data_IF_346284215961
#
_entry.id   IF_346284215961
#
_cell.length_a   1.000
_cell.length_b   1.000
_cell.length_c   1.000
_cell.angle_alpha   90.00
_cell.angle_beta   90.00
_cell.angle_gamma   90.00
#
_symmetry.space_group_name_H-M   'P 1'
#
loop_
_entity.id
_entity.type
_entity.pdbx_description
1 polymer ?
#
# COMPACT_ATOMS: atom_id res chain seq x y z
N UNK A 1 -15.46 1.35 -11.27
CA UNK A 1 -14.70 2.54 -11.54
C UNK A 1 -14.29 2.66 -12.97
N UNK A 2 -14.81 4.01 -13.83
CA UNK A 2 -14.59 3.83 -15.37
C UNK A 2 -13.19 4.05 -15.40
N UNK A 3 -12.81 4.16 -17.10
CA UNK A 3 -11.06 4.44 -16.69
C UNK A 3 -11.12 5.79 -17.13
N UNK A 4 -12.09 6.79 -17.52
CA UNK A 4 -12.25 8.24 -17.55
C UNK A 4 -12.10 8.62 -16.17
N UNK A 5 -12.42 8.01 -15.26
CA UNK A 5 -12.67 8.55 -13.53
C UNK A 5 -11.57 8.54 -13.06
N UNK A 6 -10.56 7.52 -13.50
CA UNK A 6 -9.14 7.15 -13.18
C UNK A 6 -8.14 8.18 -13.64
N UNK A 7 -8.38 8.26 -15.17
CA UNK A 7 -7.88 9.38 -15.79
C UNK A 7 -7.95 10.52 -15.15
N UNK A 8 -9.62 11.31 -14.50
CA UNK A 8 -9.50 12.40 -14.10
C UNK A 8 -8.65 12.00 -12.81
N UNK A 9 -8.68 11.23 -11.58
CA UNK A 9 -7.94 11.24 -10.23
C UNK A 9 -6.67 11.10 -10.63
N UNK A 10 -5.69 10.28 -11.78
CA UNK A 10 -4.29 10.96 -12.61
C UNK A 10 -4.25 12.43 -12.23
N UNK A 11 -5.05 12.88 -12.79
CA UNK A 11 -4.60 14.86 -13.13
C UNK A 11 -5.06 15.36 -12.29
N UNK A 12 -5.91 15.02 -11.18
CA UNK A 12 -6.05 15.32 -9.96
C UNK A 12 -4.86 15.08 -8.82
N UNK A 13 -4.26 14.45 -8.60
CA UNK A 13 -2.65 14.06 -8.41
C UNK A 13 -1.75 14.92 -8.52
N UNK A 14 -1.71 14.34 -10.24
CA UNK A 14 -0.57 15.93 -10.70
C UNK A 14 -1.00 16.93 -10.27
N UNK A 15 -2.38 18.16 -10.47
CA UNK A 15 -2.55 19.23 -10.15
C UNK A 15 -2.36 19.82 -8.96
N UNK A 16 -2.46 18.45 -7.79
CA UNK A 16 -2.29 18.64 -6.48
C UNK A 16 -0.82 18.34 -5.56
N UNK A 17 0.30 18.25 -6.93
CA UNK A 17 1.43 17.30 -6.30
C UNK A 17 1.50 16.38 -5.27
N UNK A 18 0.34 15.24 -5.58
CA UNK A 18 0.06 14.22 -4.99
C UNK A 18 0.35 12.94 -5.69
N UNK A 19 1.95 12.75 -5.14
CA UNK A 19 2.53 11.41 -5.64
C UNK A 19 1.81 9.77 -5.53
N UNK A 20 1.44 10.29 -4.60
CA UNK A 20 0.32 8.72 -3.87
C UNK A 20 -0.51 9.07 -4.84
N UNK A 21 -1.38 9.52 -4.90
CA UNK A 21 -2.67 9.67 -5.55
C UNK A 21 -2.52 9.41 -7.22
N UNK A 22 -1.21 10.08 -7.50
CA UNK A 22 -0.92 9.79 -9.13
C UNK A 22 -0.41 7.93 -9.10
N UNK A 23 0.54 7.70 -8.31
CA UNK A 23 0.60 6.03 -8.01
C UNK A 23 -0.86 5.11 -7.72
N UNK A 24 -1.25 5.93 -7.08
CA UNK A 24 -2.68 4.53 -7.11
C UNK A 24 -3.62 4.59 -8.36
N UNK A 25 -3.57 6.20 -8.80
CA UNK A 25 -4.11 5.93 -10.07
C UNK A 25 -4.00 5.00 -11.38
N UNK A 26 -2.10 4.97 -11.43
CA UNK A 26 -1.76 4.55 -12.33
C UNK A 26 -1.96 3.00 -12.43
N UNK A 27 -1.61 2.88 -11.04
CA UNK A 27 -1.67 1.28 -10.30
C UNK A 27 -3.41 0.44 -10.92
N UNK A 28 -4.71 1.34 -10.77
CA UNK A 28 -5.92 1.17 -11.42
C UNK A 28 -6.07 1.35 -12.85
N UNK A 29 -5.71 1.94 -13.12
CA UNK A 29 -4.89 2.38 -14.99
C UNK A 29 -4.34 0.91 -15.44
N UNK A 30 -3.62 0.22 -14.40
CA UNK A 30 -2.90 -0.75 -15.57
C UNK A 30 -3.84 -1.67 -15.05
N UNK A 31 -4.57 -1.76 -13.68
CA UNK A 31 -5.00 -3.41 -13.64
C UNK A 31 -6.03 -3.35 -14.42
N UNK A 32 -6.57 -2.54 -15.32
CA UNK A 32 -7.54 -2.44 -16.33
C UNK A 32 -7.30 -2.56 -17.88
N UNK A 33 -5.53 -2.77 -17.57
CA UNK A 33 -5.21 -3.04 -18.87
C UNK A 33 -4.15 -1.54 -19.57
N UNK A 34 -4.43 -0.46 -19.03
CA UNK A 34 -4.02 0.53 -19.59
C UNK A 34 -2.78 0.49 -18.94
N UNK A 35 -1.39 0.32 -20.04
CA UNK A 35 0.16 0.94 -19.47
C UNK A 35 0.38 2.02 -19.91
N UNK A 36 1.81 2.66 -19.32
CA UNK A 36 2.08 3.64 -19.46
C UNK A 36 1.57 4.94 -19.26
N UNK A 37 0.70 5.21 -17.97
CA UNK A 37 0.26 6.32 -18.02
C UNK A 37 1.22 7.31 -17.07
N UNK A 38 2.34 7.24 -16.44
CA UNK A 38 3.23 7.52 -15.62
C UNK A 38 4.40 8.23 -16.86
N UNK A 39 5.05 9.52 -15.99
CA UNK A 39 6.24 10.51 -17.08
C UNK A 39 7.47 9.02 -16.39
N UNK A 40 8.68 9.73 -16.96
CA UNK A 40 9.79 9.20 -16.26
C UNK A 40 10.06 9.91 -14.75
N UNK A 41 9.59 11.14 -14.76
CA UNK A 41 10.10 11.52 -13.31
C UNK A 41 9.17 11.23 -12.39
N UNK A 42 7.50 10.87 -12.49
CA UNK A 42 6.62 10.51 -11.40
C UNK A 42 7.25 8.94 -11.27
N UNK A 43 7.64 8.30 -12.42
CA UNK A 43 8.50 7.02 -11.94
C UNK A 43 9.37 7.53 -11.17
N UNK A 44 10.64 7.99 -10.93
CA UNK A 44 11.63 8.13 -10.30
C UNK A 44 10.87 8.27 -8.96
N UNK A 45 10.44 9.39 -8.90
CA UNK A 45 9.67 10.12 -7.39
C UNK A 45 8.83 9.02 -7.21
N UNK A 46 8.07 8.01 -7.68
CA UNK A 46 7.42 6.86 -6.92
C UNK A 46 8.38 5.93 -6.19
N UNK A 47 9.57 5.71 -7.13
CA UNK A 47 10.77 5.03 -5.71
C UNK A 47 11.00 5.70 -5.40
N UNK A 48 11.55 6.73 -5.34
CA UNK A 48 12.06 7.68 -4.70
C UNK A 48 11.45 7.71 -3.42
N UNK A 49 10.00 7.84 -3.24
CA UNK A 49 9.15 7.73 -2.29
C UNK A 49 9.05 6.12 -1.50
N UNK A 50 8.97 5.37 -1.95
CA UNK A 50 8.85 4.03 -1.62
C UNK A 50 10.55 3.93 -0.67
N UNK A 51 11.72 4.32 -1.05
CA UNK A 51 12.63 4.76 -0.40
C UNK A 51 12.48 5.65 0.94
N UNK A 52 12.18 6.32 1.02
CA UNK A 52 11.83 7.28 2.18
C UNK A 52 11.02 6.60 3.20
N UNK A 53 9.69 5.92 2.80
CA UNK A 53 8.98 4.70 2.96
C UNK A 53 9.81 3.81 4.27
N UNK A 54 10.72 3.46 3.99
CA UNK A 54 11.95 2.47 4.34
C UNK A 54 12.40 2.96 5.25
N UNK A 55 12.59 4.00 5.14
CA UNK A 55 13.71 4.98 5.92
C UNK A 55 13.20 5.80 7.26
N UNK A 56 11.43 5.51 7.07
CA UNK A 56 10.50 5.70 8.32
C UNK A 56 9.87 7.43 7.98
N UNK A 57 10.68 8.07 6.72
CA UNK A 57 10.25 9.07 5.85
C UNK A 57 8.77 9.38 5.35
N UNK A 58 7.91 8.65 5.52
CA UNK A 58 6.66 8.66 5.01
C UNK A 58 5.63 9.62 5.53
N UNK A 59 5.03 10.19 4.27
CA UNK A 59 4.36 11.56 4.58
C UNK A 59 2.64 11.65 4.09
N UNK A 60 2.47 9.98 4.86
CA UNK A 60 1.05 10.24 4.21
C UNK A 60 0.49 10.16 5.87
N UNK A 61 0.87 10.41 6.78
CA UNK A 61 0.45 10.29 8.32
C UNK A 61 0.07 9.25 8.79
N UNK A 62 0.19 7.92 8.37
CA UNK A 62 0.15 6.80 8.69
C UNK A 62 1.37 6.29 9.57
N UNK A 63 0.78 5.11 10.29
CA UNK A 63 2.13 4.39 10.49
C UNK A 63 3.03 4.05 9.81
N UNK A 64 4.18 4.19 9.63
CA UNK A 64 5.48 3.85 9.02
C UNK A 64 5.31 2.89 8.24
N UNK A 65 4.94 1.79 8.83
CA UNK A 65 4.47 0.46 8.09
C UNK A 65 3.34 -0.07 7.39
N UNK A 66 2.02 0.87 7.72
CA UNK A 66 1.44 0.94 6.57
C UNK A 66 1.83 1.45 5.64
N UNK A 67 2.37 2.50 5.51
CA UNK A 67 2.89 3.70 4.41
C UNK A 67 3.42 2.84 3.14
N UNK A 68 4.81 2.51 4.38
CA UNK A 68 5.79 1.18 3.13
C UNK A 68 4.91 -0.14 2.90
N UNK A 69 3.96 -1.01 3.56
CA UNK A 69 3.17 -2.14 2.72
C UNK A 69 2.88 -1.55 1.32
N UNK A 70 2.12 -0.35 1.27
CA UNK A 70 0.90 0.52 0.65
C UNK A 70 2.29 0.64 -0.47
N UNK A 71 3.35 1.30 -0.60
CA UNK A 71 4.38 1.73 -1.39
C UNK A 71 5.01 0.49 -1.73
N UNK A 72 5.68 -0.67 -1.13
CA UNK A 72 6.00 -1.61 -1.96
C UNK A 72 4.78 -2.11 -2.95
N UNK A 73 3.62 -2.20 -2.27
CA UNK A 73 2.51 -2.95 -3.43
C UNK A 73 2.43 -2.22 -4.88
N UNK A 74 2.18 -0.69 -4.56
CA UNK A 74 2.50 0.03 -5.94
C UNK A 74 3.57 -0.15 -6.67
N UNK A 75 4.84 -0.20 -6.09
CA UNK A 75 6.16 -0.32 -6.84
C UNK A 75 5.90 -1.53 -7.19
N UNK A 76 5.86 -2.54 -7.22
CA UNK A 76 5.52 -4.08 -7.21
C UNK A 76 4.62 -4.18 -8.61
N UNK A 77 3.65 -3.32 -8.52
CA UNK A 77 2.59 -3.22 -10.15
C UNK A 77 3.25 -2.63 -11.00
N UNK A 78 3.68 -1.17 -10.74
CA UNK A 78 4.29 -0.33 -11.70
C UNK A 78 5.24 -0.55 -12.27
N UNK A 79 6.06 -1.51 -11.85
CA UNK A 79 7.28 -1.45 -12.31
C UNK A 79 7.83 -3.07 -12.23
N UNK A 80 6.85 -3.99 -12.88
CA UNK A 80 7.12 -5.71 -12.89
C UNK A 80 8.55 -5.83 -12.86
N UNK A 81 9.13 -5.28 -13.81
CA UNK A 81 10.80 -5.45 -14.67
C UNK A 81 11.66 -5.58 -13.07
N UNK A 82 11.06 -5.10 -12.07
CA UNK A 82 11.92 -4.26 -11.17
C UNK A 82 11.90 -5.46 -9.77
N UNK A 83 13.19 -6.20 -9.34
CA UNK A 83 12.68 -7.26 -8.34
C UNK A 83 12.48 -6.36 -6.72
N UNK A 84 11.21 -5.90 -6.64
CA UNK A 84 11.11 -5.05 -5.25
C UNK A 84 10.21 -6.45 -4.65
N UNK A 85 11.11 -6.63 -3.46
CA UNK A 85 10.84 -7.44 -2.15
C UNK A 85 10.70 -6.92 -1.16
N UNK A 86 9.73 -7.16 -0.08
CA UNK A 86 10.08 -6.84 1.26
C UNK A 86 11.19 -7.03 1.67
N UNK A 87 12.12 -6.67 2.62
CA UNK A 87 13.47 -7.26 3.31
C UNK A 87 12.38 -7.65 4.28
N UNK A 88 13.66 -8.46 5.54
CA UNK A 88 13.33 -8.67 6.73
C UNK A 88 12.94 -7.12 7.46
N UNK A 89 13.19 -6.01 7.32
CA UNK A 89 13.17 -4.57 8.12
C UNK A 89 12.26 -4.28 7.51
N UNK A 90 11.78 -4.46 6.58
CA UNK A 90 10.08 -3.74 5.73
C UNK A 90 8.97 -4.59 6.84
N UNK A 91 9.75 -6.31 7.09
CA UNK A 91 8.70 -7.03 7.08
C UNK A 91 8.08 -6.71 8.81
N UNK A 92 9.19 -6.15 9.10
CA UNK A 92 9.47 -5.81 10.83
C UNK A 92 8.94 -4.51 11.00
N UNK A 93 9.07 -3.49 10.08
CA UNK A 93 8.61 -2.12 10.35
C UNK A 93 6.45 -2.37 10.14
N UNK A 94 6.53 -3.29 9.22
CA UNK A 94 4.80 -3.63 8.69
C UNK A 94 4.46 -4.50 9.76
N UNK A 95 4.86 -5.39 10.96
CA UNK A 95 4.93 -5.97 11.76
C UNK A 95 4.12 -5.34 13.19
N UNK A 96 4.95 -3.70 13.18
CA UNK A 96 5.02 -2.53 14.54
C UNK A 96 3.83 -1.94 14.10
N UNK A 97 3.50 -1.87 12.60
CA UNK A 97 3.00 -1.12 12.66
C UNK A 97 0.98 -1.69 12.88
N UNK A 98 1.18 -3.12 12.29
CA UNK A 98 0.17 -3.87 12.40
C UNK A 98 -0.31 -4.04 14.01
N UNK A 99 0.65 -4.12 14.87
CA UNK A 99 0.95 -4.07 15.99
C UNK A 99 0.20 -3.45 17.17
N UNK A 100 0.25 -2.02 16.57
CA UNK A 100 -0.15 -0.45 17.13
C UNK A 100 -1.50 -0.80 16.54
N UNK A 101 -1.92 -0.83 15.77
CA UNK A 101 -3.18 -0.72 14.82
C UNK A 101 -4.26 -1.99 15.74
N UNK A 102 -3.61 -3.26 15.65
CA UNK A 102 -4.09 -4.07 16.99
C UNK A 102 -4.05 -3.49 18.29
N UNK A 103 -3.93 -3.00 18.63
CA UNK A 103 -3.45 -2.68 20.45
C UNK A 103 -4.52 -1.48 20.56
N UNK A 104 -4.28 -0.55 19.19
CA UNK A 104 -5.93 1.20 19.31
C UNK A 104 -6.99 0.54 19.05
N UNK A 105 -7.43 -0.84 18.19
CA UNK A 105 -8.64 -1.60 18.05
C UNK A 105 -8.71 -0.96 16.33
N UNK A 106 -8.00 -0.17 15.71
CA UNK A 106 -8.29 0.09 14.31
C UNK A 106 -7.95 -1.24 13.08
N UNK A 107 -8.87 -1.31 13.24
CA UNK A 107 -9.64 -3.15 12.99
C UNK A 107 -9.64 -2.54 11.50
N UNK A 108 -10.01 -1.72 10.87
CA UNK A 108 -10.13 -1.64 9.11
C UNK A 108 -8.02 -1.35 8.43
N UNK A 109 -7.41 -0.71 9.46
CA UNK A 109 -6.41 -1.06 8.97
C UNK A 109 -5.32 -2.27 9.43
N UNK A 110 -6.26 -2.88 10.53
CA UNK A 110 -5.76 -4.03 10.49
C UNK A 110 -6.11 -5.09 9.34
N UNK A 111 -7.25 -4.83 8.85
CA UNK A 111 -7.68 -6.19 7.91
C UNK A 111 -6.96 -5.38 6.74
N UNK A 112 -6.96 -4.81 6.26
CA UNK A 112 -6.00 -3.54 5.17
C UNK A 112 -4.59 -4.49 5.31
N UNK A 113 -3.99 -4.10 6.13
CA UNK A 113 -2.76 -5.35 6.33
C UNK A 113 -2.86 -6.29 5.87
N UNK A 114 -4.02 -6.82 6.84
CA UNK A 114 -3.73 -8.77 6.28
C UNK A 114 -4.27 -8.64 5.16
N UNK A 115 -4.83 -8.14 4.38
CA UNK A 115 -4.88 -8.01 2.78
C UNK A 115 -3.89 -7.86 1.95
N UNK A 116 -3.08 -6.73 2.23
CA UNK A 116 -1.84 -6.87 1.90
C UNK A 116 -0.81 -8.01 2.32
N UNK A 117 -0.86 -8.30 3.15
CA UNK A 117 0.29 -9.65 3.15
C UNK A 117 -0.12 -10.77 2.43
N UNK A 118 -1.13 -10.89 2.06
CA UNK A 118 -1.32 -12.08 0.89
C UNK A 118 -0.71 -11.47 -0.71
N UNK A 119 -1.07 -10.14 -0.63
CA UNK A 119 -0.32 -9.62 -2.02
C UNK A 119 1.31 -9.36 -1.94
N UNK A 120 1.86 -9.45 -0.62
CA UNK A 120 2.86 -8.99 -0.32
C UNK A 120 3.97 -10.01 -0.38
N UNK A 121 3.29 -11.42 0.25
CA UNK A 121 3.91 -12.67 0.70
C UNK A 121 4.75 -12.30 1.89
N UNK A 122 4.09 -11.58 2.74
CA UNK A 122 5.39 -11.40 4.15
C UNK A 122 4.16 -12.58 5.02
N UNK A 123 4.93 -12.76 6.31
CA UNK A 123 4.34 -12.99 7.22
C UNK A 123 3.77 -12.02 8.41
N UNK A 124 2.64 -12.35 8.52
CA UNK A 124 2.11 -11.13 9.23
C UNK A 124 1.14 -11.74 10.67
N UNK A 125 1.42 -11.58 11.77
CA UNK A 125 0.68 -11.68 13.01
C UNK A 125 -0.50 -11.10 13.27
N UNK A 126 -1.87 -11.28 13.73
CA UNK A 126 -3.02 -10.33 14.23
C UNK A 126 -3.27 -10.81 15.80
N UNK A 127 -2.02 -11.54 16.31
CA UNK A 127 -2.76 -12.14 17.83
C UNK A 127 -2.69 -11.54 19.26
N UNK A 128 -2.32 -10.27 19.29
CA UNK A 128 -2.64 -9.07 19.52
C UNK A 128 -4.30 -8.55 20.00
N UNK A 129 -5.23 -9.42 18.76
CA UNK A 129 -6.65 -9.33 18.66
C UNK A 129 -7.27 -10.59 19.71
N UNK A 130 -8.10 -10.13 20.58
CA UNK A 130 -9.08 -11.43 20.79
C UNK A 130 -9.89 -11.99 19.62
N UNK A 131 -10.05 -13.88 19.81
CA UNK A 131 -10.38 -14.49 18.81
C UNK A 131 -12.02 -13.80 17.79
N UNK A 132 -12.48 -13.17 18.63
CA UNK A 132 -13.72 -12.57 17.89
C UNK A 132 -13.45 -11.73 17.11
N UNK A 133 -12.30 -11.00 17.38
CA UNK A 133 -11.79 -9.79 16.55
C UNK A 133 -10.86 -10.22 15.31
N UNK A 134 -10.35 -11.42 15.68
CA UNK A 134 -9.33 -11.63 15.03
C UNK A 134 -9.97 -12.27 13.33
N UNK A 135 -11.21 -12.91 13.83
CA UNK A 135 -12.28 -13.59 12.95
C UNK A 135 -13.01 -12.55 11.59
N UNK A 136 -13.59 -11.54 12.86
CA UNK A 136 -13.73 -10.64 11.91
C UNK A 136 -12.70 -9.38 11.01
N UNK A 137 -11.59 -9.14 11.43
CA UNK A 137 -10.62 -8.64 10.33
C UNK A 137 -10.04 -9.58 9.74
N UNK A 138 -10.26 -10.80 9.19
CA UNK A 138 -10.23 -11.70 8.54
C UNK A 138 -11.34 -11.59 7.44
N UNK A 139 -12.28 -11.76 8.08
CA UNK A 139 -13.66 -11.06 6.79
C UNK A 139 -13.53 -9.91 6.63
N UNK A 140 -13.30 -9.09 7.31
CA UNK A 140 -13.04 -7.85 6.01
C UNK A 140 -12.27 -7.72 5.11
N UNK A 141 -10.90 -8.14 5.34
CA UNK A 141 -9.46 -8.52 4.58
C UNK A 141 -9.77 -9.20 3.25
N UNK A 142 -11.27 -10.16 3.59
CA UNK A 142 -11.53 -11.15 2.37
C UNK A 142 -12.22 -10.45 1.22
N UNK A 143 -13.01 -9.67 2.05
CA UNK A 143 -14.06 -8.82 1.42
C UNK A 143 -13.56 -7.57 1.12
N UNK A 144 -11.87 -7.40 0.88
CA UNK A 144 -11.63 -6.33 -0.08
C UNK A 144 -10.92 -6.47 -1.57
N UNK A 145 -11.57 -7.49 -1.95
CA UNK A 145 -11.22 -7.82 -3.54
C UNK A 145 -11.31 -7.22 -4.23
#
# INVERSE_FOLDING_TARGET
>A
MKESQLFALLEEGRKNNNIYLVARAALLLRGIGVPNCLTADEKNLILYRLQCAREGKGTLGLEPGYELARWILICRYIFPEKYIVPSLDDIRMIQEACDSYCKDRILKQVASLVHMQGLLNIPLSINRLPPKKRKYVMKLAAALK
#
